data_IF_519787092061
#
_entry.id   IF_519787092061
#
_cell.length_a   1.000
_cell.length_b   1.000
_cell.length_c   1.000
_cell.angle_alpha   90.00
_cell.angle_beta   90.00
_cell.angle_gamma   90.00
#
_symmetry.space_group_name_H-M   'P 1'
#
loop_
_entity.id
_entity.type
_entity.pdbx_description
1 polymer ?
#
# COMPACT_ATOMS: atom_id res chain seq x y z
N UNK A 1 -11.92 2.32 13.10
CA UNK A 1 -12.07 1.48 12.11
C UNK A 1 -11.07 2.62 10.91
N UNK A 2 -10.54 2.72 10.66
CA UNK A 2 -9.41 3.86 9.73
C UNK A 2 -9.17 3.19 8.38
N UNK A 3 -9.49 1.97 7.80
CA UNK A 3 -8.89 1.15 6.95
C UNK A 3 -10.27 1.34 5.45
N UNK A 4 -9.93 1.46 4.80
CA UNK A 4 -10.84 2.53 3.33
C UNK A 4 -10.56 1.57 1.94
N UNK A 5 -11.84 1.89 0.98
CA UNK A 5 -11.12 1.39 -0.19
C UNK A 5 -11.49 2.66 -0.94
N UNK A 6 -10.21 3.05 -1.47
CA UNK A 6 -10.11 3.98 -2.16
C UNK A 6 -10.66 3.81 -3.79
N UNK A 7 -11.91 4.41 -4.55
CA UNK A 7 -12.30 4.33 -5.94
C UNK A 7 -11.88 5.60 -6.83
N UNK A 8 -11.45 5.29 -7.59
CA UNK A 8 -11.02 6.03 -8.99
C UNK A 8 -10.78 5.88 -10.44
N UNK A 9 -10.32 6.53 -10.77
CA UNK A 9 -9.71 6.28 -12.36
C UNK A 9 -8.18 6.63 -12.70
N UNK A 10 -7.20 5.68 -13.28
CA UNK A 10 -6.10 6.22 -13.99
C UNK A 10 -6.67 6.72 -15.32
N UNK A 11 -5.60 7.54 -16.12
CA UNK A 11 -5.69 8.07 -17.76
C UNK A 11 -4.57 7.87 -17.84
N UNK A 12 -4.12 6.73 -18.66
CA UNK A 12 -2.45 6.95 -19.18
C UNK A 12 -2.77 7.51 -20.23
N UNK A 13 -1.69 8.42 -20.76
CA UNK A 13 -1.67 9.49 -21.83
C UNK A 13 -0.28 9.29 -22.31
N UNK A 14 0.17 8.54 -23.85
CA UNK A 14 0.99 8.98 -24.43
C UNK A 14 0.85 10.09 -25.54
N UNK A 15 1.77 11.06 -25.70
CA UNK A 15 1.21 11.94 -26.45
C UNK A 15 2.34 11.73 -28.03
N UNK A 16 3.29 10.85 -27.81
CA UNK A 16 3.95 10.90 -29.11
C UNK A 16 4.86 9.48 -29.28
N UNK A 17 4.30 8.82 -30.74
CA UNK A 17 4.51 9.18 -31.76
C UNK A 17 2.62 9.74 -32.79
N UNK A 18 1.68 9.01 -31.80
CA UNK A 18 0.74 9.47 -31.98
C UNK A 18 -0.16 9.26 -30.54
N UNK A 19 -0.79 9.81 -30.43
CA UNK A 19 -2.09 10.69 -29.12
C UNK A 19 -2.88 9.65 -28.71
N UNK A 20 -2.28 8.34 -28.04
CA UNK A 20 -2.83 7.25 -27.38
C UNK A 20 -3.30 8.00 -26.09
N UNK A 21 -4.72 7.51 -25.72
CA UNK A 21 -4.88 7.45 -23.89
C UNK A 21 -6.03 6.48 -24.13
N UNK A 22 -5.94 5.94 -22.85
CA UNK A 22 -7.22 4.99 -22.36
C UNK A 22 -6.86 5.22 -21.09
N UNK A 23 -8.51 5.26 -20.31
CA UNK A 23 -8.91 5.44 -18.89
C UNK A 23 -9.75 4.35 -18.71
N UNK A 24 -9.13 3.68 -17.52
CA UNK A 24 -10.16 2.91 -16.62
C UNK A 24 -9.97 2.82 -15.09
N UNK A 25 -11.21 2.10 -14.55
CA UNK A 25 -11.79 2.46 -13.48
C UNK A 25 -10.40 1.83 -12.26
N UNK A 26 -10.38 2.33 -11.11
CA UNK A 26 -9.28 1.41 -10.18
C UNK A 26 -9.89 1.41 -8.99
N UNK A 27 -9.36 0.71 -7.54
CA UNK A 27 -9.45 0.82 -6.33
C UNK A 27 -8.29 0.44 -5.95
N UNK A 28 -8.01 0.80 -4.62
CA UNK A 28 -6.61 0.89 -4.18
C UNK A 28 -7.39 0.81 -2.71
N UNK A 29 -6.52 -0.31 -1.95
CA UNK A 29 -7.12 -0.71 -0.48
C UNK A 29 -5.96 0.49 0.56
N UNK A 30 -6.72 1.11 1.43
CA UNK A 30 -6.18 2.09 1.71
C UNK A 30 -6.61 0.95 3.47
N UNK A 31 -4.93 0.75 4.09
CA UNK A 31 -5.21 0.06 4.86
C UNK A 31 -4.18 0.59 5.91
N UNK A 32 -4.86 0.93 7.25
CA UNK A 32 -3.66 1.01 9.14
C UNK A 32 -3.48 -0.37 9.34
N UNK A 33 -1.88 0.10 9.37
CA UNK A 33 -1.32 -1.37 9.91
C UNK A 33 -1.24 -1.78 11.00
N UNK A 34 -2.16 -0.98 12.01
CA UNK A 34 -2.54 -1.32 13.32
C UNK A 34 -3.34 -2.45 13.29
N UNK A 35 -4.23 -2.25 12.37
CA UNK A 35 -5.75 -2.79 12.12
C UNK A 35 -5.39 -4.60 11.23
N UNK A 36 -4.17 -4.52 11.13
CA UNK A 36 -4.02 -6.21 10.02
C UNK A 36 -3.30 -6.67 11.18
N UNK A 37 -4.17 -8.13 11.95
CA UNK A 37 -4.77 -8.64 10.59
C UNK A 37 -6.02 -8.71 10.54
N UNK A 38 -6.59 -8.10 11.38
CA UNK A 38 -7.96 -8.09 11.54
C UNK A 38 -9.14 -7.46 10.62
N UNK A 39 -8.63 -6.97 10.19
CA UNK A 39 -9.11 -5.82 8.96
C UNK A 39 -9.82 -6.91 7.63
N UNK A 40 -9.88 -8.14 8.15
CA UNK A 40 -10.24 -8.92 6.91
C UNK A 40 -11.28 -9.99 7.35
N UNK A 41 -11.61 -10.12 8.96
CA UNK A 41 -11.84 -11.19 9.33
C UNK A 41 -13.08 -11.53 9.15
N UNK A 42 -14.08 -10.62 8.13
CA UNK A 42 -15.66 -10.57 8.36
C UNK A 42 -15.47 -11.16 6.83
N UNK A 43 -14.48 -11.06 5.91
CA UNK A 43 -14.96 -11.01 4.57
C UNK A 43 -13.96 -12.53 4.13
N UNK A 44 -14.88 -13.59 3.95
CA UNK A 44 -13.97 -14.96 3.35
C UNK A 44 -13.20 -15.11 1.89
N UNK A 45 -13.30 -13.86 1.02
CA UNK A 45 -12.58 -13.47 0.15
C UNK A 45 -11.42 -12.86 0.01
N UNK A 46 -11.02 -12.15 1.43
CA UNK A 46 -10.15 -11.20 1.64
C UNK A 46 -9.72 -12.17 2.76
N UNK A 47 -8.44 -11.44 2.83
CA UNK A 47 -7.00 -12.52 3.55
C UNK A 47 -5.87 -11.76 3.79
N UNK A 48 -5.25 -11.98 5.27
CA UNK A 48 -4.08 -11.23 5.42
C UNK A 48 -2.84 -12.87 5.77
N UNK A 49 -3.65 -13.74 6.04
CA UNK A 49 -2.82 -14.71 6.60
C UNK A 49 -3.03 -15.85 5.35
N UNK A 50 -3.91 -16.62 4.72
CA UNK A 50 -4.46 -17.53 3.43
C UNK A 50 -3.97 -16.71 2.40
N UNK A 51 -3.88 -17.57 1.00
CA UNK A 51 -4.36 -16.97 -0.20
C UNK A 51 -5.90 -17.14 0.07
N UNK A 52 -6.28 -15.86 -0.87
CA UNK A 52 -7.63 -15.58 -1.14
C UNK A 52 -7.84 -14.74 -2.40
N UNK A 53 -8.58 -14.41 -2.87
CA UNK A 53 -9.15 -13.35 -3.87
C UNK A 53 -8.79 -12.40 -3.66
N UNK A 54 -8.99 -11.43 -2.50
CA UNK A 54 -7.94 -10.61 -2.36
C UNK A 54 -6.94 -10.35 -1.16
N UNK A 55 -5.52 -10.59 -1.50
CA UNK A 55 -4.43 -11.49 -0.61
C UNK A 55 -3.54 -10.17 -0.30
N UNK A 56 -4.00 -10.04 1.02
CA UNK A 56 -1.97 -9.29 1.65
C UNK A 56 -1.33 -10.16 2.09
N UNK A 57 0.23 -10.07 1.22
CA UNK A 57 0.91 -11.21 1.60
C UNK A 57 1.98 -10.32 1.89
N UNK A 58 2.61 -10.29 2.92
CA UNK A 58 3.56 -9.13 4.21
C UNK A 58 4.85 -9.12 2.75
N UNK A 59 5.60 -10.30 2.07
CA UNK A 59 6.63 -10.41 1.28
C UNK A 59 6.52 -9.51 -0.23
N UNK A 60 4.85 -8.97 -0.34
CA UNK A 60 4.90 -7.77 -1.70
C UNK A 60 4.99 -6.55 -1.28
N UNK A 61 5.49 -6.38 0.05
CA UNK A 61 5.42 -5.03 0.67
C UNK A 61 7.02 -4.56 1.03
N UNK A 62 7.28 -3.29 1.50
CA UNK A 62 8.60 -2.82 2.20
C UNK A 62 9.70 -3.83 2.92
N UNK A 63 10.61 -3.96 2.80
CA UNK A 63 11.56 -4.97 3.65
C UNK A 63 11.23 -6.32 3.47
N UNK A 64 12.26 -6.79 4.45
CA UNK A 64 12.03 -8.29 4.73
C UNK A 64 10.71 -8.84 5.76
N UNK A 65 10.02 -9.74 4.75
CA UNK A 65 9.07 -10.20 5.41
C UNK A 65 9.21 -11.09 6.50
N UNK A 66 10.08 -11.02 7.65
CA UNK A 66 10.45 -11.40 8.88
C UNK A 66 10.11 -10.30 9.71
N UNK A 67 10.42 -8.89 9.16
CA UNK A 67 9.89 -8.10 9.58
C UNK A 67 8.21 -7.64 9.71
N UNK A 68 7.54 -7.24 10.82
CA UNK A 68 6.79 -6.65 10.60
C UNK A 68 6.41 -5.18 9.63
N UNK A 69 5.45 -4.85 8.63
CA UNK A 69 5.93 -4.06 7.38
C UNK A 69 5.42 -2.44 8.21
N UNK A 70 5.00 -2.20 9.62
CA UNK A 70 4.98 -1.34 10.02
C UNK A 70 6.40 -0.83 10.26
N UNK A 71 6.82 -1.47 10.93
CA UNK A 71 8.52 -1.39 11.77
C UNK A 71 9.81 -1.63 10.60
N UNK A 72 9.45 -1.84 9.38
CA UNK A 72 9.79 -2.02 8.15
C UNK A 72 9.80 -0.26 7.69
N UNK A 73 8.53 0.00 7.48
CA UNK A 73 8.81 1.95 7.02
C UNK A 73 9.52 2.82 8.17
N UNK A 74 9.23 2.16 9.48
CA UNK A 74 9.35 2.99 10.37
C UNK A 74 11.13 3.23 10.36
N UNK A 75 11.63 2.01 10.17
CA UNK A 75 13.58 1.81 9.85
C UNK A 75 13.74 2.75 8.14
N UNK A 76 13.13 2.63 7.73
CA UNK A 76 12.70 3.08 6.33
C UNK A 76 13.22 4.60 6.44
N UNK A 77 12.28 5.22 7.13
CA UNK A 77 11.86 6.81 7.42
C UNK A 77 13.05 7.14 8.53
N UNK A 78 13.43 6.66 8.95
CA UNK A 78 14.59 6.68 10.68
C UNK A 78 16.26 6.77 9.86
N UNK A 79 16.15 5.62 8.38
CA UNK A 79 17.44 5.80 7.57
C UNK A 79 17.74 7.03 7.04
N UNK A 80 16.87 7.22 6.37
CA UNK A 80 16.61 8.64 5.46
C UNK A 80 16.34 9.90 5.75
N UNK A 81 15.83 10.16 7.21
CA UNK A 81 15.44 11.14 8.22
C UNK A 81 16.27 11.64 9.47
N UNK A 82 16.59 10.62 9.97
CA UNK A 82 17.58 10.68 11.36
C UNK A 82 15.91 10.30 12.47
N UNK A 83 15.26 10.63 11.88
CA UNK A 83 13.74 10.67 12.52
C UNK A 83 12.88 9.39 12.62
N UNK A 84 12.83 8.89 13.70
CA UNK A 84 11.51 7.82 13.51
C UNK A 84 10.60 7.90 13.96
N UNK A 85 9.34 7.68 13.06
CA UNK A 85 7.84 7.80 12.85
C UNK A 85 7.36 7.46 14.60
N UNK A 86 6.74 8.12 14.95
CA UNK A 86 6.18 7.43 16.30
C UNK A 86 4.44 7.26 16.33
N UNK A 87 3.39 7.95 14.93
CA UNK A 87 2.44 7.86 15.34
C UNK A 87 1.80 6.71 13.84
N UNK A 88 1.08 6.72 14.12
CA UNK A 88 0.48 5.30 12.99
C UNK A 88 0.68 5.14 11.66
N UNK A 89 0.58 3.80 11.00
CA UNK A 89 1.31 4.40 9.76
C UNK A 89 0.17 3.50 8.91
N UNK A 90 -0.14 4.01 7.78
CA UNK A 90 -1.04 3.53 6.55
C UNK A 90 -0.44 3.54 5.72
N UNK A 91 -1.27 2.09 4.73
CA UNK A 91 -0.49 1.86 3.48
C UNK A 91 -1.74 2.69 2.80
N UNK A 92 -1.51 2.60 1.59
CA UNK A 92 -2.51 2.88 0.24
C UNK A 92 -1.64 1.81 -0.75
N UNK A 93 -2.75 0.94 -0.98
CA UNK A 93 -1.80 -0.17 -1.93
C UNK A 93 -2.76 -0.97 -3.11
N UNK A 94 -2.44 -1.73 -4.10
CA UNK A 94 -3.16 -2.71 -4.81
C UNK A 94 -2.69 -3.97 -3.52
N UNK A 95 -3.72 -5.24 -3.45
CA UNK A 95 -3.24 -6.44 -2.84
C UNK A 95 -2.88 -7.41 -3.92
N UNK A 96 -2.78 -8.70 -3.71
CA UNK A 96 -2.66 -9.49 -4.51
C UNK A 96 -4.83 -10.18 -5.31
N UNK A 97 -4.52 -9.87 -6.53
CA UNK A 97 -5.58 -10.17 -6.69
C UNK A 97 -5.97 -11.38 -7.55
N UNK A 98 -6.53 -12.40 -7.39
CA UNK A 98 -6.19 -13.90 -7.92
C UNK A 98 -5.43 -14.45 -7.96
N UNK A 99 -4.41 -14.08 -7.23
CA UNK A 99 -2.54 -14.64 -7.21
C UNK A 99 -2.06 -13.61 -7.91
N UNK A 100 -1.99 -12.62 -8.46
CA UNK A 100 -1.61 -11.75 -9.23
C UNK A 100 -1.16 -10.19 -8.36
N UNK A 101 0.01 -9.86 -8.60
CA UNK A 101 0.53 -9.14 -7.84
C UNK A 101 0.32 -7.45 -8.73
N UNK A 102 -0.48 -6.82 -8.84
CA UNK A 102 -0.09 -5.50 -9.81
C UNK A 102 0.19 -4.22 -8.98
N UNK A 103 1.08 -3.82 -8.39
CA UNK A 103 0.92 -3.06 -7.26
C UNK A 103 2.27 -1.99 -8.08
N UNK A 104 1.76 -1.17 -8.73
CA UNK A 104 2.70 -0.38 -9.76
C UNK A 104 3.32 1.08 -8.54
N UNK A 105 2.90 1.13 -7.55
CA UNK A 105 3.46 1.96 -6.09
C UNK A 105 2.49 1.74 -4.81
N UNK A 106 3.33 1.56 -4.13
CA UNK A 106 2.63 1.66 -2.62
C UNK A 106 3.43 2.91 -2.28
N UNK A 107 2.18 3.28 -1.44
CA UNK A 107 2.38 4.89 -0.45
C UNK A 107 2.33 4.53 1.39
N UNK A 108 3.31 4.66 1.86
CA UNK A 108 2.92 4.56 3.51
C UNK A 108 2.87 6.06 4.14
N UNK A 109 1.70 6.44 4.28
CA UNK A 109 1.31 7.53 5.27
C UNK A 109 1.91 7.19 6.49
N UNK A 110 2.61 8.22 7.18
CA UNK A 110 3.32 8.23 8.45
C UNK A 110 2.84 9.42 9.38
N UNK A 111 1.90 9.33 9.58
CA UNK A 111 1.46 10.45 10.77
C UNK A 111 2.33 10.86 12.14
N UNK A 112 2.22 11.71 12.71
CA UNK A 112 2.69 12.58 13.64
C UNK A 112 2.55 11.35 15.01
N UNK A 113 2.39 11.67 16.35
CA UNK A 113 1.61 10.53 17.22
C UNK A 113 0.70 10.94 17.87
N UNK A 114 -0.19 12.58 17.39
CA UNK A 114 -0.96 12.74 17.68
C UNK A 114 -2.06 12.38 16.72
N UNK A 115 -1.78 11.62 15.81
CA UNK A 115 -2.74 11.02 14.10
C UNK A 115 -3.46 12.36 13.84
N UNK A 116 -3.04 13.64 13.40
CA UNK A 116 -3.61 14.44 13.19
C UNK A 116 -2.75 14.89 11.51
N UNK A 117 -1.81 14.99 11.37
CA UNK A 117 -0.56 15.51 10.12
C UNK A 117 0.22 14.34 9.89
N UNK A 118 -0.15 14.29 8.43
CA UNK A 118 0.90 13.24 7.64
C UNK A 118 2.25 13.71 7.69
N UNK A 119 3.72 13.34 8.46
CA UNK A 119 4.69 14.09 9.04
C UNK A 119 5.78 13.63 7.69
N UNK A 120 5.79 12.10 6.99
CA UNK A 120 6.35 11.39 6.07
C UNK A 120 5.65 10.62 5.05
N UNK A 121 5.97 10.76 3.65
CA UNK A 121 5.04 10.01 2.75
C UNK A 121 6.18 8.98 2.15
N UNK A 122 6.66 7.39 2.12
CA UNK A 122 7.57 6.78 1.81
C UNK A 122 6.46 6.26 -0.10
N UNK A 123 7.23 6.06 -0.65
CA UNK A 123 6.65 5.69 -1.91
C UNK A 123 7.57 4.69 -2.28
N UNK A 124 6.97 3.21 -2.15
CA UNK A 124 7.40 2.14 -2.89
C UNK A 124 7.09 2.07 -4.52
N UNK A 125 8.30 1.80 -5.58
CA UNK A 125 7.62 2.13 -6.58
C UNK A 125 8.38 0.48 -6.85
N UNK A 126 7.28 -0.29 -7.28
CA UNK A 126 7.23 -1.74 -8.01
C UNK A 126 7.16 -1.35 -9.76
N UNK A 127 8.34 -2.09 -10.26
CA UNK A 127 8.42 -1.86 -11.80
C UNK A 127 7.81 -3.44 -12.12
N UNK A 128 6.75 -3.40 -12.83
CA UNK A 128 6.77 -4.78 -13.32
C UNK A 128 7.54 -4.65 -14.48
N UNK A 129 8.69 -5.66 -14.35
CA UNK A 129 9.21 -6.03 -15.67
C UNK A 129 8.14 -6.09 -17.36
N UNK A 130 8.94 -5.08 -18.19
CA UNK A 130 7.97 -5.44 -19.44
C UNK A 130 8.22 -7.03 -20.28
#
# INVERSE_FOLDING_TARGET
MHSALYKGWVRHRRRTPAGNSFRYRLFMVYLDLDELPGAFDHNWLWSARRPALAWFRRKDFLGPPALPLDEAVRVRVEEHTGERPAGPIRMLAHLRYFGYCLNPVTFYYCFDAADREVRWIVAEINNTPW
#
